data_IF_553956731075
#
_entry.id   IF_553956731075
#
_cell.length_a   1.000
_cell.length_b   1.000
_cell.length_c   1.000
_cell.angle_alpha   90.00
_cell.angle_beta   90.00
_cell.angle_gamma   90.00
#
_symmetry.space_group_name_H-M   'P 1'
#
loop_
_entity.id
_entity.type
_entity.pdbx_description
1 polymer ?
#
# COMPACT_ATOMS: atom_id res chain seq x y z
N UNK A 1 6.35 -15.79 -18.24
CA UNK A 1 6.93 -17.22 -18.03
C UNK A 1 6.22 -17.39 -16.56
N UNK A 2 5.41 -17.88 -15.98
CA UNK A 2 5.04 -18.60 -14.81
C UNK A 2 5.94 -19.29 -14.24
N UNK A 3 6.64 -18.71 -12.87
CA UNK A 3 6.95 -19.64 -11.77
C UNK A 3 7.09 -18.80 -10.63
N UNK A 4 5.61 -18.41 -9.74
CA UNK A 4 6.48 -18.71 -7.85
C UNK A 4 5.58 -19.47 -7.73
N UNK A 5 6.18 -20.24 -6.51
CA UNK A 5 5.51 -21.53 -6.09
C UNK A 5 4.55 -20.87 -5.18
N UNK A 6 2.98 -21.10 -5.10
CA UNK A 6 1.90 -19.87 -4.53
C UNK A 6 1.75 -21.52 -3.29
N UNK A 7 2.38 -22.29 -2.52
CA UNK A 7 1.83 -22.67 -1.86
C UNK A 7 2.81 -22.56 -0.40
N UNK A 8 2.34 -21.97 0.78
CA UNK A 8 2.51 -22.18 1.95
C UNK A 8 3.12 -23.48 2.55
N UNK A 9 3.90 -24.04 2.61
CA UNK A 9 4.64 -25.56 2.81
C UNK A 9 4.12 -25.17 4.29
N UNK A 10 3.47 -24.69 5.01
CA UNK A 10 2.76 -24.65 6.26
C UNK A 10 1.37 -25.02 6.86
N UNK A 11 0.57 -24.65 5.55
CA UNK A 11 -0.63 -24.71 6.31
C UNK A 11 -1.79 -25.35 4.89
N UNK A 12 -1.30 -25.43 3.67
CA UNK A 12 -2.28 -26.07 2.96
C UNK A 12 -3.05 -25.27 2.21
N UNK A 13 -3.49 -23.64 2.73
CA UNK A 13 -4.04 -22.68 2.38
C UNK A 13 -4.01 -21.82 1.40
N UNK A 14 -4.97 -21.85 0.21
CA UNK A 14 -4.70 -21.19 -1.04
C UNK A 14 -4.13 -19.39 -0.02
N UNK A 15 -3.06 -18.76 -0.97
CA UNK A 15 -3.22 -17.44 -0.55
C UNK A 15 -4.36 -16.84 -1.44
N UNK A 16 -4.27 -15.64 -0.68
CA UNK A 16 -5.31 -14.65 -1.75
C UNK A 16 -4.37 -14.16 -2.42
N UNK A 17 -4.81 -14.04 -3.91
CA UNK A 17 -3.82 -13.96 -5.13
C UNK A 17 -3.66 -12.68 -5.53
N UNK A 18 -4.62 -12.00 -4.69
CA UNK A 18 -4.98 -10.42 -5.37
C UNK A 18 -3.98 -9.44 -4.01
N UNK A 19 -3.25 -8.88 -4.95
CA UNK A 19 -2.45 -7.57 -4.72
C UNK A 19 -3.51 -6.63 -3.81
N UNK A 20 -2.95 -6.48 -2.77
CA UNK A 20 -3.37 -5.39 -1.78
C UNK A 20 -3.85 -3.91 -2.94
N UNK A 21 -2.75 -3.83 -3.78
CA UNK A 21 -2.91 -2.63 -4.47
C UNK A 21 -4.04 -2.48 -5.34
N UNK A 22 -4.32 -3.41 -6.32
CA UNK A 22 -5.42 -3.67 -6.67
C UNK A 22 -6.88 -3.11 -6.18
N UNK A 23 -7.02 -3.17 -5.27
CA UNK A 23 -8.18 -2.78 -4.20
C UNK A 23 -8.49 -1.15 -4.46
N UNK A 24 -7.26 -0.38 -4.19
CA UNK A 24 -6.62 1.06 -4.60
C UNK A 24 -6.81 2.07 -6.08
N UNK A 25 -6.86 0.76 -7.25
CA UNK A 25 -7.21 1.42 -8.56
C UNK A 25 -7.73 2.76 -8.54
N UNK A 26 -9.11 2.40 -7.82
CA UNK A 26 -10.27 3.28 -7.97
C UNK A 26 -9.98 4.66 -7.34
N UNK A 27 -8.91 4.88 -7.10
CA UNK A 27 -8.85 6.42 -6.02
C UNK A 27 -7.84 7.07 -7.76
N UNK A 28 -8.35 8.10 -7.75
CA UNK A 28 -8.20 9.12 -8.72
C UNK A 28 -6.79 9.73 -8.35
N UNK A 29 -5.85 10.55 -9.45
CA UNK A 29 -4.67 10.93 -9.22
C UNK A 29 -5.02 12.18 -9.08
N UNK A 30 -5.05 13.26 -8.66
CA UNK A 30 -5.34 14.28 -8.84
C UNK A 30 -3.96 15.45 -9.22
N UNK A 31 -2.73 14.32 -8.74
CA UNK A 31 -1.23 15.25 -8.54
C UNK A 31 -1.43 15.80 -10.27
N UNK A 32 -0.43 16.90 -10.40
CA UNK A 32 -0.16 17.08 -11.64
C UNK A 32 0.40 16.36 -12.26
N UNK A 33 0.41 15.93 -13.57
CA UNK A 33 1.34 14.97 -14.27
C UNK A 33 2.68 16.27 -14.61
N UNK A 34 3.87 15.14 -14.79
CA UNK A 34 5.42 15.89 -14.74
C UNK A 34 6.01 16.38 -13.45
N UNK A 35 5.15 16.49 -12.17
CA UNK A 35 5.79 16.91 -10.99
C UNK A 35 5.52 15.61 -10.13
N UNK A 36 5.22 13.96 -11.00
CA UNK A 36 5.10 13.22 -10.33
C UNK A 36 6.34 12.14 -10.12
N UNK A 37 7.10 11.96 -8.86
CA UNK A 37 8.39 10.56 -8.72
C UNK A 37 7.77 9.46 -8.46
N UNK A 38 7.24 9.46 -7.60
CA UNK A 38 6.42 8.51 -6.81
C UNK A 38 4.84 8.11 -7.52
N UNK A 39 4.99 6.32 -7.63
CA UNK A 39 3.46 6.02 -7.80
C UNK A 39 2.73 6.49 -6.64
N UNK A 40 1.37 6.88 -7.00
CA UNK A 40 0.32 7.12 -6.19
C UNK A 40 -0.04 6.54 -4.76
N UNK A 41 -0.59 4.95 -4.89
CA UNK A 41 -0.60 3.99 -4.46
C UNK A 41 0.79 3.69 -3.31
N UNK A 42 1.76 4.11 -4.08
CA UNK A 42 3.18 3.31 -2.95
C UNK A 42 3.04 4.34 -1.61
N UNK A 43 2.50 5.43 -2.00
CA UNK A 43 2.52 6.53 -0.60
C UNK A 43 1.25 6.42 0.51
N UNK A 44 0.64 5.82 -0.16
CA UNK A 44 -1.10 5.48 1.16
C UNK A 44 -0.51 4.25 1.58
N UNK A 45 -0.41 3.39 1.21
CA UNK A 45 0.44 1.98 1.10
C UNK A 45 1.37 2.17 2.54
N UNK A 46 2.99 2.75 2.61
CA UNK A 46 3.63 3.44 3.48
C UNK A 46 2.71 4.08 4.64
N UNK A 47 1.62 5.22 4.32
CA UNK A 47 0.86 5.74 5.69
C UNK A 47 0.42 4.57 6.17
N UNK A 48 0.00 4.01 5.94
CA UNK A 48 -1.13 3.29 6.83
C UNK A 48 0.05 2.16 7.21
N UNK A 49 0.59 1.39 6.48
CA UNK A 49 1.29 0.31 7.34
C UNK A 49 2.49 1.06 9.01
N UNK A 50 2.98 2.16 8.49
CA UNK A 50 3.93 2.99 9.15
C UNK A 50 2.30 3.31 10.93
N UNK A 51 1.00 4.04 10.38
CA UNK A 51 0.31 4.11 10.97
C UNK A 51 -0.15 2.50 12.66
N UNK A 52 -0.18 1.72 11.37
CA UNK A 52 0.03 0.52 11.88
C UNK A 52 0.82 -0.17 13.15
N UNK A 53 2.28 0.88 12.95
CA UNK A 53 2.87 0.39 13.85
C UNK A 53 3.21 1.54 14.38
N UNK A 54 2.13 2.38 14.75
CA UNK A 54 2.31 3.48 15.49
C UNK A 54 3.56 4.59 15.41
N UNK A 55 3.67 4.59 14.42
CA UNK A 55 4.19 6.31 13.17
C UNK A 55 3.52 6.80 13.04
N UNK A 56 2.94 8.09 13.75
CA UNK A 56 1.74 8.94 13.59
C UNK A 56 2.46 10.06 13.39
N UNK A 57 3.92 10.32 12.77
CA UNK A 57 3.67 11.44 12.73
C UNK A 57 4.70 11.42 11.33
N UNK A 58 4.69 12.45 10.23
CA UNK A 58 5.27 12.00 8.55
C UNK A 58 6.73 11.96 9.19
N UNK A 59 8.06 12.74 9.84
CA UNK A 59 8.87 11.99 9.72
C UNK A 59 9.10 10.79 10.14
N UNK A 60 8.62 10.31 11.22
CA UNK A 60 8.17 8.65 11.75
C UNK A 60 8.02 7.69 10.65
N UNK A 61 6.96 8.43 9.61
CA UNK A 61 6.65 7.50 8.88
C UNK A 61 7.56 6.82 7.82
N UNK A 62 8.41 8.23 7.32
CA UNK A 62 9.83 8.01 6.60
C UNK A 62 10.94 7.25 7.32
N UNK A 63 11.19 7.41 8.36
CA UNK A 63 12.43 6.55 9.18
C UNK A 63 11.67 5.23 8.96
N UNK A 64 10.50 5.22 9.19
CA UNK A 64 9.86 3.89 9.32
C UNK A 64 10.18 3.28 8.21
N UNK A 65 9.75 3.53 6.80
CA UNK A 65 9.98 3.04 5.33
C UNK A 65 10.78 2.72 5.10
N UNK A 66 12.28 4.11 5.61
CA UNK A 66 14.11 3.76 5.27
C UNK A 66 14.04 2.13 5.79
N UNK A 67 13.72 2.12 7.08
CA UNK A 67 14.25 0.89 7.95
C UNK A 67 13.71 -0.35 7.45
N UNK A 68 12.11 -0.03 6.60
CA UNK A 68 11.65 -1.33 6.06
C UNK A 68 11.63 -1.22 4.73
N UNK A 69 12.61 -0.71 4.10
CA UNK A 69 12.62 -0.39 2.37
C UNK A 69 12.51 -2.26 1.99
N UNK A 70 13.39 -3.52 2.44
CA UNK A 70 13.43 -4.50 1.78
C UNK A 70 12.12 -5.12 1.64
N UNK A 71 11.59 -4.98 2.98
CA UNK A 71 9.78 -5.45 2.79
C UNK A 71 9.10 -4.94 2.09
N UNK A 72 9.20 -3.30 2.05
CA UNK A 72 8.33 -2.67 1.15
C UNK A 72 8.30 -3.21 -0.52
N UNK A 73 9.56 -3.17 -0.43
CA UNK A 73 10.17 -3.30 -2.43
C UNK A 73 9.54 -4.80 -2.35
N UNK A 74 8.79 -6.27 -1.47
CA UNK A 74 7.93 -7.18 -2.18
C UNK A 74 7.01 -6.80 -2.22
N UNK A 75 6.01 -5.49 -1.84
CA UNK A 75 4.78 -5.70 -2.48
C UNK A 75 5.12 -4.10 -3.59
N UNK A 76 5.63 -3.30 -2.98
CA UNK A 76 5.78 -2.36 -4.00
C UNK A 76 7.09 -2.10 -4.71
N UNK A 77 6.83 -1.18 -5.67
CA UNK A 77 7.98 -1.18 -6.93
C UNK A 77 8.88 -0.17 -6.32
N UNK A 78 8.41 1.23 -6.02
CA UNK A 78 9.26 2.18 -5.45
C UNK A 78 10.39 2.59 -6.66
N UNK A 79 10.04 2.94 -7.45
CA UNK A 79 10.95 3.22 -8.76
C UNK A 79 12.29 4.46 -8.47
N UNK A 80 11.70 5.68 -7.46
CA UNK A 80 12.56 6.53 -6.86
C UNK A 80 12.86 6.49 -5.83
N UNK A 81 12.77 5.34 -4.88
CA UNK A 81 13.34 4.41 -3.65
C UNK A 81 11.96 5.56 -2.79
N UNK A 82 12.28 4.98 -0.94
CA UNK A 82 11.17 5.92 -0.69
C UNK A 82 10.81 7.10 -0.71
N UNK A 83 9.58 7.66 -0.24
CA UNK A 83 9.04 8.94 -0.83
C UNK A 83 9.61 9.92 0.64
N UNK A 84 10.09 10.99 0.69
CA UNK A 84 10.17 12.05 1.89
C UNK A 84 9.44 11.93 2.59
N UNK A 85 9.30 12.63 3.60
CA UNK A 85 7.88 12.85 4.86
C UNK A 85 7.23 13.79 3.99
N UNK A 86 7.67 14.87 3.44
CA UNK A 86 7.74 16.12 2.73
C UNK A 86 6.53 16.05 1.19
N UNK A 87 6.59 14.50 0.64
CA UNK A 87 6.12 13.68 -0.67
C UNK A 87 5.14 12.91 0.32
N UNK A 88 5.55 12.67 1.36
CA UNK A 88 3.94 11.38 2.14
C UNK A 88 2.99 12.96 2.48
N UNK A 89 3.54 13.74 3.29
CA UNK A 89 2.46 14.94 3.63
C UNK A 89 1.27 15.25 2.06
N UNK A 90 2.10 15.84 1.10
CA UNK A 90 1.74 16.25 0.26
C UNK A 90 0.89 15.46 -0.57
N UNK A 91 1.00 14.33 -0.78
CA UNK A 91 0.21 13.29 -1.19
C UNK A 91 -0.91 13.00 -0.32
N UNK A 92 -1.02 12.84 0.70
CA UNK A 92 -2.20 12.29 1.39
C UNK A 92 -3.26 13.42 2.02
N UNK A 93 -2.45 14.78 1.64
CA UNK A 93 -3.35 16.18 1.76
C UNK A 93 -3.99 15.99 0.33
N UNK A 94 -3.71 16.28 -0.69
CA UNK A 94 -4.13 15.64 -1.98
C UNK A 94 -5.59 14.62 -2.45
N UNK A 95 -4.99 13.43 -1.59
CA UNK A 95 -5.73 12.41 -1.87
C UNK A 95 -7.63 12.61 -1.53
N UNK A 96 -8.11 12.35 -2.37
CA UNK A 96 -9.75 11.77 -1.95
C UNK A 96 -9.99 11.03 -0.60
N UNK A 97 -10.31 11.48 0.85
CA UNK A 97 -10.32 10.48 2.23
C UNK A 97 -11.73 9.56 1.63
N UNK A 98 -12.42 9.88 0.93
CA UNK A 98 -13.51 9.29 0.92
C UNK A 98 -13.43 8.11 -0.05
N UNK A 99 -12.61 8.20 -1.00
CA UNK A 99 -12.15 7.53 -2.03
C UNK A 99 -10.78 6.20 -1.64
N UNK A 100 -10.32 6.93 -1.02
CA UNK A 100 -9.53 6.31 0.28
C UNK A 100 -9.96 5.32 1.25
N UNK A 101 -11.18 5.95 2.26
CA UNK A 101 -11.61 5.36 2.88
C UNK A 101 -12.23 3.94 2.69
N UNK A 102 -13.17 4.04 1.30
CA UNK A 102 -13.70 3.42 0.52
C UNK A 102 -12.93 2.21 -0.37
N UNK A 103 -11.86 2.38 -0.85
CA UNK A 103 -10.98 1.33 -1.12
C UNK A 103 -10.35 0.58 -0.35
N UNK A 104 -10.15 1.38 1.20
CA UNK A 104 -9.67 0.03 2.07
C UNK A 104 -10.38 -0.64 2.65
N UNK A 105 -11.78 0.07 2.95
CA UNK A 105 -13.03 -0.74 3.68
C UNK A 105 -13.52 -1.94 2.71
N UNK A 106 -13.46 -1.41 1.24
CA UNK A 106 -13.75 -2.44 0.58
C UNK A 106 -13.19 -4.00 0.24
N UNK A 107 -11.56 -3.69 0.10
CA UNK A 107 -10.76 -4.19 0.18
C UNK A 107 -10.72 -5.01 1.75
N UNK A 108 -10.76 -4.55 2.62
CA UNK A 108 -10.75 -4.92 3.83
C UNK A 108 -11.92 -6.24 4.42
N UNK A 109 -13.71 -5.77 3.75
CA UNK A 109 -14.70 -6.54 4.16
C UNK A 109 -14.44 -7.64 2.55
N UNK A 110 -13.89 -7.80 1.80
CA UNK A 110 -13.60 -8.38 0.43
C UNK A 110 -12.51 -9.38 1.54
N UNK A 111 -11.76 -9.42 2.04
CA UNK A 111 -10.42 -10.51 2.37
C UNK A 111 -11.21 -10.80 3.69
N UNK A 112 -12.11 -10.12 4.57
CA UNK A 112 -12.58 -10.98 5.53
C UNK A 112 -13.85 -12.08 4.95
N UNK A 113 -14.54 -11.31 3.99
CA UNK A 113 -15.05 -12.67 3.93
C UNK A 113 -14.47 -13.68 2.94
N UNK A 114 -13.39 -13.87 1.95
CA UNK A 114 -13.03 -14.79 1.78
C UNK A 114 -12.22 -16.36 2.75
N UNK A 115 -11.95 -15.04 4.06
CA UNK A 115 -12.20 -16.23 5.00
C UNK A 115 -13.07 -17.02 5.81
N UNK A 116 -14.39 -16.19 4.90
CA UNK A 116 -15.86 -17.18 5.46
C UNK A 116 -16.59 -18.26 4.85
N UNK A 117 -15.39 -18.18 3.66
CA UNK A 117 -15.72 -19.66 2.16
C UNK A 117 -14.90 -20.51 2.43
N UNK A 118 -14.19 -20.44 3.64
CA UNK A 118 -13.13 -21.74 4.18
C UNK A 118 -13.27 -22.52 5.16
#
# INVERSE_FOLDING_TARGET
>A
MHNISLICRKCGEKRIDTNFIDYFTVIFDPRQEGKIQHKLLDVPFIAVAATICRCDEWGEMEEWACAKEDWLRQYLELPNAIPSWFTIARVLDVVDPMQFENALYSGCRKLHNSKKVM
#
